data_IF_475948561399
#
_entry.id   IF_475948561399
#
_cell.length_a   1.000
_cell.length_b   1.000
_cell.length_c   1.000
_cell.angle_alpha   90.00
_cell.angle_beta   90.00
_cell.angle_gamma   90.00
#
_symmetry.space_group_name_H-M   'P 1'
#
loop_
_entity.id
_entity.type
_entity.pdbx_description
1 polymer ?
#
# COMPACT_ATOMS: atom_id res chain seq x y z
N UNK A 1 11.16 15.25 1.42
CA UNK A 1 10.21 13.78 1.16
C UNK A 1 9.63 14.11 2.88
N UNK A 2 8.60 13.60 3.13
CA UNK A 2 7.72 13.80 4.52
C UNK A 2 7.30 12.15 4.82
N UNK A 3 7.69 11.52 5.08
CA UNK A 3 6.75 9.89 5.59
C UNK A 3 6.17 10.47 7.24
N UNK A 4 4.92 9.62 6.89
CA UNK A 4 3.83 9.89 8.26
C UNK A 4 2.74 9.11 8.36
N UNK A 5 3.59 8.30 9.53
CA UNK A 5 2.81 7.20 10.20
C UNK A 5 1.10 7.23 10.20
N UNK A 6 0.54 6.37 9.76
CA UNK A 6 -1.18 6.22 9.85
C UNK A 6 -1.17 5.31 10.89
N UNK A 7 -0.96 3.98 11.48
CA UNK A 7 -1.05 3.76 12.01
C UNK A 7 -0.67 1.95 11.76
N UNK A 8 -0.14 1.39 12.53
CA UNK A 8 0.12 -0.09 12.24
C UNK A 8 1.69 0.02 11.10
N UNK A 9 1.63 -0.75 10.29
CA UNK A 9 2.50 -0.16 8.58
C UNK A 9 2.02 0.70 8.16
N UNK A 10 0.59 0.95 8.53
CA UNK A 10 0.07 2.39 7.37
C UNK A 10 1.19 3.63 7.44
N UNK A 11 2.07 3.77 6.42
CA UNK A 11 2.81 5.26 6.04
C UNK A 11 2.02 5.94 5.04
N UNK A 12 2.14 7.11 5.17
CA UNK A 12 1.95 8.07 3.88
C UNK A 12 3.39 8.95 3.68
N UNK A 13 3.47 8.74 2.56
CA UNK A 13 4.90 9.41 2.18
C UNK A 13 4.82 10.87 0.98
N UNK A 14 5.22 11.48 1.54
CA UNK A 14 4.75 12.93 0.61
C UNK A 14 6.19 13.30 0.34
N UNK A 15 6.46 13.60 -1.12
CA UNK A 15 7.24 14.04 -1.86
C UNK A 15 7.14 15.62 -2.86
N UNK A 16 7.90 16.28 -3.07
CA UNK A 16 7.50 17.20 -4.64
C UNK A 16 6.98 16.36 -5.63
N UNK A 17 7.17 15.66 -6.20
CA UNK A 17 6.77 14.83 -7.33
C UNK A 17 5.50 14.06 -6.82
N UNK A 18 4.96 13.70 -5.78
CA UNK A 18 3.62 13.04 -5.29
C UNK A 18 3.72 12.14 -4.28
N UNK A 19 2.53 11.44 -3.95
CA UNK A 19 2.45 11.20 -2.65
C UNK A 19 2.25 9.64 -2.97
N UNK A 20 2.65 8.59 -1.78
CA UNK A 20 2.65 6.98 -1.70
C UNK A 20 1.69 6.53 -0.43
N UNK A 21 1.04 6.06 -0.89
CA UNK A 21 -0.07 5.27 0.12
C UNK A 21 0.48 3.92 0.85
N UNK A 22 0.89 3.54 1.18
CA UNK A 22 1.47 2.31 2.10
C UNK A 22 0.63 1.62 3.39
N UNK A 23 0.04 0.51 2.87
CA UNK A 23 -0.86 -0.25 3.99
C UNK A 23 -1.82 0.41 4.26
N UNK A 24 -2.67 0.98 3.84
CA UNK A 24 -3.70 1.78 4.80
C UNK A 24 -4.50 0.44 5.63
N UNK A 25 -4.47 0.68 6.48
CA UNK A 25 -5.54 -0.21 7.73
C UNK A 25 -6.06 0.85 8.26
N UNK A 26 -7.46 0.30 8.40
CA UNK A 26 -8.46 0.92 9.62
C UNK A 26 -9.34 0.25 10.30
N UNK A 27 -9.98 -0.92 9.14
CA UNK A 27 -10.94 -2.01 9.86
C UNK A 27 -10.37 -2.97 10.61
N UNK A 28 -11.24 -3.29 11.74
CA UNK A 28 -10.57 -4.44 12.82
C UNK A 28 -10.02 -5.60 11.80
N UNK A 29 -9.14 -6.31 11.64
CA UNK A 29 -8.59 -7.62 11.12
C UNK A 29 -8.74 -8.82 11.54
N UNK A 30 -8.61 -9.98 11.01
CA UNK A 30 -8.69 -11.33 11.81
C UNK A 30 -10.27 -11.43 12.50
N UNK A 31 -11.24 -11.67 11.89
CA UNK A 31 -12.76 -11.32 12.69
C UNK A 31 -12.59 -10.46 14.04
N UNK A 32 -12.06 -9.34 13.68
CA UNK A 32 -12.13 -8.22 14.61
C UNK A 32 -11.48 -8.45 15.90
N UNK A 33 -10.81 -9.05 15.67
CA UNK A 33 -9.88 -9.30 16.98
C UNK A 33 -8.60 -8.69 16.97
N UNK A 34 -8.07 -8.04 15.98
CA UNK A 34 -6.88 -6.77 15.55
C UNK A 34 -7.64 -5.63 15.60
N UNK A 35 -7.19 -4.79 15.86
CA UNK A 35 -6.99 -3.27 15.52
C UNK A 35 -6.14 -2.43 15.57
N UNK A 36 -5.76 -1.39 14.63
CA UNK A 36 -4.86 -0.72 14.52
C UNK A 36 -4.31 0.38 15.34
N UNK A 37 -2.85 0.13 15.61
CA UNK A 37 -2.37 1.04 16.93
C UNK A 37 -0.67 1.51 16.12
N UNK A 38 -0.57 2.89 16.71
CA UNK A 38 -1.59 3.88 17.18
C UNK A 38 -3.10 4.08 17.00
N UNK A 39 -4.02 4.50 17.09
CA UNK A 39 -5.46 4.57 16.74
C UNK A 39 -5.32 5.93 15.86
N UNK A 40 -5.97 5.28 14.35
CA UNK A 40 -5.86 6.30 13.57
C UNK A 40 -7.49 6.64 12.71
N UNK A 41 -8.80 6.80 13.52
CA UNK A 41 -9.91 7.17 13.94
C UNK A 41 -9.80 8.78 14.07
N UNK A 42 -8.51 9.06 14.24
CA UNK A 42 -8.56 10.66 15.08
C UNK A 42 -7.13 11.10 14.56
N UNK A 43 -6.62 10.94 12.91
CA UNK A 43 -5.93 11.55 11.64
C UNK A 43 -6.37 13.18 12.07
N UNK A 44 -5.86 14.30 11.81
CA UNK A 44 -6.36 15.47 11.86
C UNK A 44 -6.65 15.11 9.96
N UNK A 45 -7.85 16.38 9.99
CA UNK A 45 -8.84 16.17 8.67
C UNK A 45 -7.81 16.73 7.23
N UNK A 46 -6.80 17.54 7.54
CA UNK A 46 -5.93 17.63 6.33
C UNK A 46 -5.24 16.51 6.13
N UNK A 47 -4.78 15.52 6.48
CA UNK A 47 -4.13 14.15 6.22
C UNK A 47 -5.18 13.24 6.19
N UNK A 48 -6.35 12.95 6.91
CA UNK A 48 -7.57 12.31 6.23
C UNK A 48 -8.08 11.93 5.07
N UNK A 49 -8.00 13.66 4.67
CA UNK A 49 -8.07 13.73 2.76
C UNK A 49 -7.17 13.65 2.44
N UNK A 50 -5.78 14.06 2.73
CA UNK A 50 -4.85 13.79 1.37
C UNK A 50 -4.29 12.35 1.82
N UNK A 51 -4.76 11.37 2.56
CA UNK A 51 -5.16 9.94 1.94
C UNK A 51 -5.61 8.93 1.56
N UNK A 52 -6.69 9.93 1.06
CA UNK A 52 -8.08 9.21 0.22
C UNK A 52 -7.40 9.88 -1.42
N UNK A 53 -6.20 10.61 -1.33
CA UNK A 53 -6.16 11.26 -2.84
C UNK A 53 -4.51 11.15 -2.86
N UNK A 54 -3.50 9.71 -2.42
CA UNK A 54 -2.69 9.60 -3.24
C UNK A 54 -2.66 9.49 -4.72
N UNK A 55 -1.37 9.63 -5.55
CA UNK A 55 -1.08 9.61 -6.67
C UNK A 55 -0.46 8.10 -6.53
N UNK A 56 -0.27 7.03 -5.69
CA UNK A 56 0.35 6.01 -6.06
C UNK A 56 0.08 5.21 -4.12
N UNK A 57 -1.01 3.80 -4.88
CA UNK A 57 -1.08 2.95 -3.74
C UNK A 57 0.39 1.79 -3.44
N UNK A 58 0.01 1.28 -2.56
CA UNK A 58 1.67 0.22 -2.37
C UNK A 58 1.17 -0.77 -1.13
N UNK A 59 1.25 -1.67 -1.72
CA UNK A 59 0.59 -2.65 -0.33
C UNK A 59 1.65 -3.78 -0.31
N UNK A 60 2.20 -4.06 0.85
CA UNK A 60 3.09 -4.81 0.69
C UNK A 60 2.91 -6.35 1.03
N UNK A 61 1.74 -6.84 1.26
CA UNK A 61 1.23 -8.06 1.10
C UNK A 61 -0.01 -8.26 1.25
N UNK A 62 -0.62 -9.42 1.75
CA UNK A 62 -2.03 -10.36 1.91
C UNK A 62 -2.79 -9.55 2.97
N UNK A 63 -1.98 -9.46 3.99
CA UNK A 63 -2.54 -10.00 5.24
C UNK A 63 -3.83 -8.98 5.45
N UNK A 64 -4.67 -9.33 6.05
CA UNK A 64 -5.77 -8.32 6.78
C UNK A 64 -5.39 -6.91 7.24
N UNK A 65 -4.38 -7.31 8.00
CA UNK A 65 -3.65 -5.75 8.28
C UNK A 65 -2.69 -5.32 8.01
N UNK A 66 -2.92 -5.05 6.60
CA UNK A 66 -2.14 -4.46 5.16
C UNK A 66 -2.90 -4.12 4.23
N UNK A 67 -3.36 -4.96 4.04
CA UNK A 67 -4.74 -5.31 2.73
C UNK A 67 -5.93 -4.99 3.67
N UNK A 68 -6.52 -3.58 3.90
CA UNK A 68 -8.00 -3.20 4.41
C UNK A 68 -9.07 -3.64 3.06
N UNK A 69 -9.46 -4.15 2.17
CA UNK A 69 -9.86 -4.30 1.48
C UNK A 69 -11.52 -3.29 0.98
N UNK A 70 -12.13 -3.43 2.33
CA UNK A 70 -13.41 -2.46 2.61
C UNK A 70 -12.74 -1.34 2.67
N UNK A 71 -11.85 -0.90 3.41
CA UNK A 71 -11.37 0.71 3.25
C UNK A 71 -10.67 1.36 2.52
N UNK A 72 -9.72 0.55 1.08
CA UNK A 72 -9.39 0.62 -0.09
C UNK A 72 -11.02 1.20 -0.99
N UNK A 73 -11.81 0.21 -1.06
CA UNK A 73 -13.41 -0.02 -1.87
C UNK A 73 -13.38 1.82 -1.43
N UNK A 74 -14.26 1.81 -0.21
CA UNK A 74 -14.73 3.36 0.36
C UNK A 74 -14.07 4.77 -0.23
N UNK A 75 -12.50 4.57 -0.23
CA UNK A 75 -11.87 5.59 0.77
C UNK A 75 -10.84 5.83 -1.18
N UNK A 76 -10.38 5.26 -1.96
CA UNK A 76 -9.45 5.29 -2.97
C UNK A 76 -9.83 5.20 -4.27
N UNK A 77 -10.05 5.95 -5.18
CA UNK A 77 -10.34 5.61 -6.56
C UNK A 77 -9.64 4.49 -7.47
N UNK A 78 -10.54 3.83 -7.81
CA UNK A 78 -10.03 2.62 -8.60
C UNK A 78 -9.14 2.45 -9.78
N UNK A 79 -8.86 4.15 -9.98
CA UNK A 79 -8.13 4.57 -10.96
C UNK A 79 -6.48 4.90 -10.46
N UNK A 80 -6.37 5.20 -9.08
CA UNK A 80 -5.45 5.27 -8.48
C UNK A 80 -4.05 4.45 -8.92
N UNK A 81 -3.02 4.49 -9.34
CA UNK A 81 -1.71 3.97 -10.18
C UNK A 81 -1.31 2.92 -8.60
N UNK A 82 -1.47 1.58 -8.72
CA UNK A 82 -0.63 0.62 -7.70
C UNK A 82 0.51 -0.01 -8.12
N UNK A 83 1.43 0.43 -7.33
CA UNK A 83 2.80 -0.33 -7.08
C UNK A 83 2.73 -1.75 -6.97
N UNK A 84 3.31 -2.72 -7.79
CA UNK A 84 3.08 -4.10 -7.45
C UNK A 84 4.52 -4.64 -7.58
N UNK A 85 4.91 -5.36 -5.86
CA UNK A 85 5.71 -6.24 -5.85
C UNK A 85 6.07 -7.30 -7.03
N UNK A 86 7.34 -7.38 -7.24
CA UNK A 86 7.63 -8.65 -8.12
C UNK A 86 7.34 -9.90 -7.69
N UNK A 87 6.32 -10.35 -7.27
CA UNK A 87 5.94 -11.63 -6.51
C UNK A 87 5.94 -13.33 -7.50
N UNK A 88 6.17 -14.08 -7.25
CA UNK A 88 5.81 -15.51 -8.31
C UNK A 88 5.01 -15.66 -8.42
N UNK A 89 3.60 -14.92 -7.23
CA UNK A 89 1.97 -15.08 -7.77
C UNK A 89 1.81 -14.18 -8.11
N UNK A 90 0.82 -14.16 -9.02
CA UNK A 90 -0.13 -12.60 -9.30
C UNK A 90 -1.25 -12.67 -8.05
N UNK A 91 -1.27 -12.99 -6.74
CA UNK A 91 -2.75 -13.21 -5.65
C UNK A 91 -2.77 -12.01 -6.09
N UNK A 92 -1.82 -10.91 -5.28
CA UNK A 92 -2.20 -9.77 -4.87
C UNK A 92 -2.77 -8.55 -6.15
N UNK A 93 -2.36 -9.01 -7.03
CA UNK A 93 -2.93 -8.29 -8.35
C UNK A 93 -4.14 -8.45 -8.18
N UNK A 94 -4.58 -9.89 -8.73
CA UNK A 94 -6.15 -10.33 -8.96
C UNK A 94 -6.77 -9.91 -7.86
N UNK A 95 -6.22 -9.96 -6.48
CA UNK A 95 -7.61 -9.52 -5.34
C UNK A 95 -7.51 -7.75 -5.81
N UNK A 96 -6.18 -7.11 -6.05
CA UNK A 96 -7.20 -5.86 -6.28
C UNK A 96 -7.48 -5.41 -7.15
N UNK A 97 -7.88 -6.19 -8.60
CA UNK A 97 -8.54 -6.56 -9.26
C UNK A 97 -9.91 -6.45 -9.38
N UNK A 98 -9.96 -7.05 -8.05
CA UNK A 98 -11.30 -7.96 -7.81
C UNK A 98 -11.96 -6.74 -6.95
N UNK A 99 -10.84 -6.18 -6.19
CA UNK A 99 -11.60 -4.42 -6.08
C UNK A 99 -11.70 -3.27 -6.39
N UNK A 100 -11.95 -3.62 -8.15
CA UNK A 100 -11.77 -2.16 -8.72
C UNK A 100 -10.80 -1.69 -9.51
N UNK A 101 -9.61 -1.76 -8.75
CA UNK A 101 -8.27 -1.31 -9.45
C UNK A 101 -7.75 -1.74 -10.69
N UNK A 102 -7.49 -0.56 -11.70
CA UNK A 102 -7.43 -0.76 -13.46
C UNK A 102 -6.20 -0.53 -13.67
N UNK A 103 -5.34 0.00 -12.89
CA UNK A 103 -3.63 0.61 -13.12
C UNK A 103 -2.56 0.41 -12.89
N UNK A 104 -1.84 -0.57 -12.99
CA UNK A 104 -0.78 -1.18 -12.10
C UNK A 104 0.62 -0.87 -12.60
N UNK A 105 1.45 -1.01 -11.54
CA UNK A 105 2.59 -0.61 -12.05
C UNK A 105 3.41 -1.83 -11.54
N UNK A 106 4.14 -2.38 -12.69
CA UNK A 106 5.07 -3.92 -12.38
C UNK A 106 6.28 -3.14 -11.88
N UNK A 107 7.05 -3.96 -11.04
CA UNK A 107 8.34 -3.61 -10.45
C UNK A 107 9.10 -5.22 -10.61
N UNK A 108 10.27 -4.58 -10.65
CA UNK A 108 11.13 -5.74 -10.65
C UNK A 108 12.21 -5.83 -9.26
N UNK A 109 12.21 -7.12 -8.61
CA UNK A 109 12.64 -7.11 -7.13
C UNK A 109 13.81 -6.31 -6.87
N UNK A 110 14.10 -5.48 -6.45
CA UNK A 110 15.30 -4.51 -6.20
C UNK A 110 15.65 -3.38 -6.82
N UNK A 111 15.18 -3.27 -8.22
CA UNK A 111 15.44 -2.64 -9.47
C UNK A 111 14.64 -1.48 -9.40
N UNK A 112 15.22 0.06 -9.18
CA UNK A 112 14.94 0.99 -9.49
C UNK A 112 13.72 1.19 -10.54
N UNK A 113 12.47 1.60 -10.11
CA UNK A 113 11.70 1.87 -10.90
C UNK A 113 11.13 3.80 -11.11
N UNK A 114 11.13 3.90 -12.66
CA UNK A 114 10.85 5.64 -12.35
C UNK A 114 9.75 5.91 -12.32
N UNK A 115 8.81 6.56 -11.61
CA UNK A 115 7.53 7.06 -11.84
C UNK A 115 7.33 8.07 -12.93
N UNK A 116 8.59 8.91 -13.01
CA UNK A 116 8.42 10.14 -13.29
C UNK A 116 8.66 11.39 -12.45
N UNK A 117 9.08 12.99 -13.09
CA UNK A 117 9.26 13.96 -12.46
C UNK A 117 10.40 13.61 -11.16
N UNK A 118 11.21 13.23 -11.44
CA UNK A 118 12.37 12.61 -10.90
C UNK A 118 11.55 11.65 -9.19
N UNK A 119 10.77 11.15 -9.51
CA UNK A 119 10.22 10.39 -8.41
C UNK A 119 10.98 8.85 -8.79
N UNK A 120 11.98 8.09 -8.05
CA UNK A 120 11.76 6.51 -8.10
C UNK A 120 11.86 6.33 -6.98
N UNK A 121 11.00 4.63 -7.54
CA UNK A 121 10.84 3.88 -6.13
C UNK A 121 11.83 2.49 -6.22
N UNK A 122 12.27 1.62 -5.56
CA UNK A 122 12.78 0.26 -5.43
C UNK A 122 11.92 -0.27 -4.73
N UNK A 123 11.19 -1.60 -4.97
CA UNK A 123 10.42 -2.32 -3.80
C UNK A 123 11.52 -3.97 -3.84
N UNK A 124 11.59 -3.79 -2.57
CA UNK A 124 12.49 -5.52 -2.42
C UNK A 124 11.46 -5.94 -1.93
N UNK A 125 11.54 -7.84 -2.49
CA UNK A 125 10.59 -8.89 -1.98
C UNK A 125 11.37 -9.92 -1.21
N UNK A 126 10.89 -10.35 -0.22
CA UNK A 126 11.00 -11.32 0.81
C UNK A 126 9.62 -12.73 0.26
N UNK A 127 10.66 -13.75 -0.06
CA UNK A 127 9.48 -15.12 -0.80
C UNK A 127 9.95 -15.97 0.11
N UNK A 128 10.67 -15.45 1.62
CA UNK A 128 11.13 -17.14 2.24
C UNK A 128 9.55 -17.74 2.70
N UNK A 129 9.57 -18.97 3.54
CA UNK A 129 8.14 -19.79 3.45
C UNK A 129 7.67 -18.94 4.38
N UNK A 130 8.02 -18.32 5.51
CA UNK A 130 7.70 -17.76 6.78
C UNK A 130 6.34 -17.12 6.62
N UNK A 131 5.98 -16.47 5.84
CA UNK A 131 4.76 -15.80 5.75
C UNK A 131 3.65 -16.24 4.23
N UNK A 132 3.70 -17.98 4.14
CA UNK A 132 2.81 -18.37 2.85
C UNK A 132 3.36 -17.93 1.29
N UNK A 133 2.63 -18.43 0.35
CA UNK A 133 2.60 -18.41 -0.96
C UNK A 133 2.92 -16.51 -1.49
N UNK A 134 2.63 -15.65 -0.75
CA UNK A 134 2.72 -14.63 -1.23
C UNK A 134 4.03 -13.73 -0.35
N UNK A 135 4.67 -13.93 -0.05
CA UNK A 135 5.75 -13.39 0.92
C UNK A 135 5.17 -11.91 0.86
N UNK A 136 6.16 -11.20 1.30
CA UNK A 136 6.13 -10.19 2.21
C UNK A 136 7.30 -9.09 1.20
N UNK A 137 7.28 -7.50 1.30
CA UNK A 137 7.86 -6.79 0.62
C UNK A 137 8.27 -5.50 1.13
N UNK A 138 8.93 -4.89 0.78
CA UNK A 138 9.60 -3.26 1.59
C UNK A 138 9.74 -2.16 0.32
N UNK A 139 9.48 -1.56 0.56
CA UNK A 139 9.35 0.22 -0.48
C UNK A 139 10.57 0.51 0.08
N UNK A 140 11.68 1.38 -0.98
CA UNK A 140 12.55 2.12 -0.94
C UNK A 140 11.96 3.58 -2.10
N UNK A 141 12.26 4.51 -1.52
CA UNK A 141 12.04 5.94 -2.13
C UNK A 141 12.98 7.02 -2.64
#
# INVERSE_FOLDING_TARGET
>A
MRATSIGHAGIFIETRQGSILCDPWFNPAYFGSWFVFPRNDQLNAELAQAIRQPNYLYISHLHGDHLDEQWLVDNISPQTPVLLPDYPTQELERRLRHLGFTHFIATSDGIACDLGDDLSIAIHVETSITDGPAGDSALVV
#
